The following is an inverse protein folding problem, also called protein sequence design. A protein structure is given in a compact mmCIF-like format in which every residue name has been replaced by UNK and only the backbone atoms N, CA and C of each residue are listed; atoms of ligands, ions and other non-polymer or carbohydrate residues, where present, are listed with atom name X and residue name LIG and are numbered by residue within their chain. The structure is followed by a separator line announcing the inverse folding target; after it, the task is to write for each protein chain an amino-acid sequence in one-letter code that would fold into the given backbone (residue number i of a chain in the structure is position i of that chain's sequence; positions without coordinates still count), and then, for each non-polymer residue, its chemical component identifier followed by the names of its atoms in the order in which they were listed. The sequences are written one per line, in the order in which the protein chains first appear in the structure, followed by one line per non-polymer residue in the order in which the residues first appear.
data_IF_525677738336
#
_entry.id   IF_525677738336
#
_cell.length_a   1.000
_cell.length_b   1.000
_cell.length_c   1.000
_cell.angle_alpha   90.00
_cell.angle_beta   90.00
_cell.angle_gamma   90.00
#
_symmetry.space_group_name_H-M   'P 1'
#
loop_
_entity.id
_entity.type
_entity.pdbx_description
1 polymer ?
#
# COMPACT_ATOMS: atom_id res chain seq x y z
N UNK A 1 -5.12 -9.93 -13.94
CA UNK A 1 -5.39 -9.48 -12.98
C UNK A 1 -6.29 -8.49 -12.81
N UNK A 2 -7.77 -8.13 -12.90
CA UNK A 2 -8.35 -6.72 -13.23
C UNK A 2 -8.40 -6.16 -11.29
N UNK A 3 -7.47 -5.46 -11.69
CA UNK A 3 -7.76 -4.44 -10.36
C UNK A 3 -9.04 -3.59 -10.25
N UNK A 4 -9.19 -2.35 -11.19
CA UNK A 4 -9.84 -1.63 -11.45
C UNK A 4 -11.08 -2.31 -10.39
N UNK A 5 -12.12 -3.10 -11.66
CA UNK A 5 -13.19 -4.28 -11.19
C UNK A 5 -13.23 -4.34 -9.90
N UNK A 6 -11.91 -4.82 -8.81
CA UNK A 6 -11.86 -4.93 -7.50
C UNK A 6 -11.94 -4.01 -7.01
N UNK A 7 -11.43 -3.21 -7.21
CA UNK A 7 -11.57 -1.28 -6.65
C UNK A 7 -13.28 -0.99 -6.38
N UNK A 8 -13.98 -1.04 -8.27
CA UNK A 8 -14.99 -0.97 -8.06
C UNK A 8 -16.04 -1.82 -7.38
N UNK A 9 -16.03 -2.53 -6.85
CA UNK A 9 -16.54 -3.50 -6.20
C UNK A 9 -16.30 -2.78 -5.00
N UNK A 10 -15.45 -2.94 -4.75
CA UNK A 10 -15.30 -2.38 -3.39
C UNK A 10 -16.37 -0.76 -2.74
N UNK A 11 -15.71 -0.31 -3.74
CA UNK A 11 -16.55 1.32 -3.76
C UNK A 11 -18.79 0.73 -3.90
N UNK A 12 -18.62 0.03 -5.02
CA UNK A 12 -20.17 -0.23 -4.62
C UNK A 12 -20.76 -0.75 -3.55
N UNK A 13 -19.36 -1.12 -2.69
CA UNK A 13 -20.41 -1.77 -1.20
C UNK A 13 -19.59 -0.58 -0.28
N UNK A 14 -19.03 0.08 -0.48
CA UNK A 14 -18.92 1.40 0.55
C UNK A 14 -20.10 2.32 0.01
N UNK A 15 -20.21 2.58 -0.84
CA UNK A 15 -21.41 3.54 -0.85
C UNK A 15 -22.42 3.37 0.06
N UNK A 16 -22.80 1.88 -0.88
CA UNK A 16 -24.11 0.90 -0.18
C UNK A 16 -24.26 0.85 1.44
N UNK A 17 -22.69 1.72 1.89
CA UNK A 17 -22.98 1.29 3.61
C UNK A 17 -22.62 2.68 4.14
N UNK A 18 -22.64 4.19 3.41
CA UNK A 18 -22.50 5.19 3.32
C UNK A 18 -20.99 5.43 3.85
N UNK A 19 -20.36 4.68 3.40
CA UNK A 19 -18.67 4.74 4.14
C UNK A 19 -17.38 5.83 2.85
N UNK A 20 -17.34 6.57 3.34
CA UNK A 20 -16.16 7.57 2.77
C UNK A 20 -14.77 6.97 2.00
N UNK A 21 -14.47 6.03 2.80
CA UNK A 21 -12.73 5.43 2.59
C UNK A 21 -12.76 4.17 3.27
N UNK A 22 -12.20 3.51 2.94
CA UNK A 22 -11.41 1.79 2.98
C UNK A 22 -9.84 1.79 3.38
N UNK A 23 -9.52 1.52 4.85
CA UNK A 23 -8.16 1.49 5.32
C UNK A 23 -8.04 0.25 5.58
N UNK A 24 -6.85 -0.15 4.89
CA UNK A 24 -6.24 -1.82 5.76
C UNK A 24 -4.82 -1.42 5.71
N UNK A 25 -4.16 -2.42 6.67
CA UNK A 25 -2.71 -2.37 7.00
C UNK A 25 -2.39 -3.63 7.07
N UNK A 26 -3.58 -4.68 6.18
CA UNK A 26 -3.06 -5.95 5.58
C UNK A 26 -2.46 -6.10 4.58
N UNK A 27 -1.40 -6.69 4.60
CA UNK A 27 -0.16 -6.29 2.48
C UNK A 27 -0.84 -7.38 1.79
N UNK A 28 -2.32 -8.55 2.67
CA UNK A 28 -2.42 -9.64 1.68
C UNK A 28 -3.61 -8.73 1.10
N UNK A 29 -3.97 -7.65 1.42
CA UNK A 29 -5.07 -6.70 1.05
C UNK A 29 -4.87 -5.77 -0.41
N UNK A 30 -3.60 -5.82 0.02
CA UNK A 30 -3.17 -4.62 -0.51
C UNK A 30 -2.45 -5.21 -2.32
N UNK A 31 -1.81 -6.76 -2.34
CA UNK A 31 -1.78 -7.06 -3.14
C UNK A 31 -2.99 -7.70 -4.17
N UNK A 32 -4.23 -8.00 -3.35
CA UNK A 32 -5.34 -8.15 -3.97
C UNK A 32 -5.93 -7.05 -4.01
N UNK A 33 -6.26 -5.77 -3.59
CA UNK A 33 -6.93 -4.66 -3.99
C UNK A 33 -5.98 -4.20 -5.42
N UNK A 34 -4.84 -3.50 -4.95
CA UNK A 34 -4.16 -2.79 -5.72
C UNK A 34 -2.30 -3.00 -6.77
N UNK A 35 -2.42 -4.67 -6.16
CA UNK A 35 -1.43 -5.28 -7.33
C UNK A 35 -0.01 -4.55 -6.31
N UNK A 36 -0.02 -4.28 -5.18
CA UNK A 36 1.07 -4.09 -4.98
C UNK A 36 1.39 -5.10 -4.18
N UNK A 37 3.01 -5.81 -4.42
CA UNK A 37 3.57 -7.05 -3.81
C UNK A 37 3.31 -7.09 -2.62
N UNK A 38 3.24 -8.15 -1.49
CA UNK A 38 3.98 -8.04 -0.12
C UNK A 38 5.09 -8.09 -0.11
N UNK A 39 5.10 -7.31 1.06
CA UNK A 39 6.76 -7.17 1.45
C UNK A 39 7.24 -8.07 1.81
N UNK A 40 6.57 -9.07 2.88
CA UNK A 40 7.12 -9.90 3.27
C UNK A 40 8.19 -10.27 3.86
N UNK A 41 7.66 -10.87 5.61
CA UNK A 41 8.43 -10.70 6.40
C UNK A 41 9.57 -12.29 6.37
N UNK A 42 11.03 -12.29 5.85
CA UNK A 42 11.57 -13.39 7.07
C UNK A 42 13.49 -12.98 6.80
N UNK A 43 13.83 -12.46 5.62
CA UNK A 43 15.08 -12.56 5.37
C UNK A 43 16.11 -11.34 5.85
N UNK A 44 14.90 -9.91 5.61
CA UNK A 44 15.31 -8.59 6.01
C UNK A 44 15.58 -8.36 7.37
N UNK A 45 16.72 -7.85 8.02
CA UNK A 45 16.54 -7.49 10.02
C UNK A 45 15.29 -6.64 9.84
N UNK A 46 14.30 -6.71 10.83
CA UNK A 46 13.16 -6.10 10.80
C UNK A 46 13.23 -4.42 11.48
N UNK A 47 14.50 -3.96 11.41
CA UNK A 47 15.02 -2.23 11.23
C UNK A 47 14.78 -1.91 9.84
N UNK A 48 14.56 -2.28 8.59
CA UNK A 48 14.63 -2.07 7.37
C UNK A 48 13.42 -2.80 6.53
N UNK A 49 12.34 -2.99 7.36
CA UNK A 49 10.91 -3.37 6.65
C UNK A 49 9.92 -2.85 7.99
N UNK A 50 9.11 -1.65 7.70
CA UNK A 50 8.51 -1.02 8.52
C UNK A 50 7.11 -1.24 7.76
N UNK A 51 6.72 -2.51 7.91
CA UNK A 51 5.26 -2.54 7.30
C UNK A 51 4.21 -2.55 8.23
N UNK A 52 4.53 -2.00 9.76
CA UNK A 52 3.90 -2.18 10.29
C UNK A 52 3.31 -0.30 10.37
N UNK A 53 3.98 0.82 9.74
CA UNK A 53 3.88 2.30 9.39
C UNK A 53 3.10 1.92 8.01
N UNK A 54 2.83 0.73 7.44
CA UNK A 54 1.99 0.77 6.09
C UNK A 54 0.38 0.96 5.70
N UNK A 55 -0.17 1.42 5.12
CA UNK A 55 -1.36 1.28 5.07
C UNK A 55 -1.97 1.58 3.76
N UNK A 56 -3.09 1.16 3.36
CA UNK A 56 -4.11 1.35 1.66
C UNK A 56 -4.84 1.77 1.78
N UNK A 57 -5.13 3.27 1.82
CA UNK A 57 -6.48 3.91 1.56
C UNK A 57 -7.35 3.78 0.24
N UNK A 58 -8.72 3.32 0.41
CA UNK A 58 -8.87 3.44 -1.07
C UNK A 58 -10.34 4.48 -0.42
N UNK A 59 -10.37 5.39 -1.29
CA UNK A 59 -11.73 6.20 -0.97
C UNK A 59 -12.38 6.14 -2.84
N UNK A 60 -13.60 6.95 -2.71
CA UNK A 60 -14.22 6.77 -4.24
C UNK A 60 -13.51 7.30 -5.40
N UNK A 61 -12.52 7.98 -5.00
CA UNK A 61 -11.60 8.40 -6.65
C UNK A 61 -10.30 8.15 -6.51
N UNK A 62 -9.91 7.67 -5.53
CA UNK A 62 -8.36 7.52 -5.25
C UNK A 62 -8.00 6.21 -4.36
N UNK A 63 -7.21 5.52 -4.49
CA UNK A 63 -6.28 4.28 -3.82
C UNK A 63 -4.60 4.71 -3.72
N UNK A 64 -4.68 5.10 -2.54
CA UNK A 64 -3.17 5.72 -1.93
C UNK A 64 -2.55 4.28 -1.44
N UNK A 65 -1.27 3.84 -0.97
CA UNK A 65 -0.30 3.46 -0.51
C UNK A 65 0.47 4.58 0.34
N UNK A 66 0.13 4.06 1.47
CA UNK A 66 0.92 5.17 2.29
C UNK A 66 2.67 3.94 2.93
N UNK A 67 3.43 4.31 3.22
CA UNK A 67 4.66 3.85 3.18
C UNK A 67 5.35 4.49 3.62
N UNK A 68 7.08 3.76 4.41
CA UNK A 68 8.27 4.95 4.44
C UNK A 68 8.84 4.65 3.07
N UNK A 69 10.04 5.31 3.18
CA UNK A 69 10.74 5.45 1.95
C UNK A 69 11.74 3.95 1.74
N UNK A 70 11.66 3.51 2.66
CA UNK A 70 12.74 2.18 2.12
C UNK A 70 11.55 0.81 1.78
N UNK A 71 10.59 0.87 2.38
CA UNK A 71 9.55 -0.06 1.84
C UNK A 71 9.43 0.57 0.25
N UNK A 72 9.36 1.07 -0.47
CA UNK A 72 8.87 2.25 -1.93
C UNK A 72 10.04 1.03 -2.44
N UNK A 73 11.13 1.04 -1.56
CA UNK A 73 12.61 0.55 -3.06
C UNK A 73 12.03 -0.73 -3.30
N UNK A 74 11.29 -1.18 -1.71
CA UNK A 74 11.39 -2.75 -1.89
C UNK A 74 10.37 -3.15 -2.52
N UNK A 75 9.19 -2.19 -3.01
CA UNK A 75 7.86 -2.62 -3.84
C UNK A 75 8.59 -2.39 -5.03
N UNK A 76 8.65 -1.78 -5.79
CA UNK A 76 9.35 -1.13 -6.56
C UNK A 76 10.23 -2.38 -7.38
N UNK A 77 11.51 -2.48 -6.69
CA UNK A 77 11.93 -3.87 -7.47
C UNK A 77 11.17 -5.42 -7.89
N UNK A 78 10.35 -5.25 -6.88
CA UNK A 78 9.30 -6.41 -6.53
C UNK A 78 8.08 -6.64 -7.80
N UNK A 79 7.33 -4.89 -8.17
CA UNK A 79 6.99 -4.77 -9.45
C UNK A 79 7.29 -4.70 -10.19
N UNK A 80 8.95 -4.74 -11.03
CA UNK A 80 9.45 -5.48 -11.81
C UNK A 80 8.80 -4.69 -13.55
N UNK A 81 8.59 -3.88 -13.36
CA UNK A 81 7.71 -2.67 -14.68
C UNK A 81 5.96 -2.99 -14.65
N UNK A 82 5.73 -3.55 -13.88
CA UNK A 82 4.07 -3.66 -13.42
C UNK A 82 3.81 -2.37 -12.76
N UNK A 83 2.67 -1.91 -13.19
CA UNK A 83 2.16 -1.16 -12.47
C UNK A 83 0.99 -0.84 -11.46
N UNK A 84 1.31 -0.69 -10.01
CA UNK A 84 0.40 -1.10 -9.35
C UNK A 84 -0.82 -0.12 -9.05
N UNK A 85 -1.68 -0.75 -9.04
CA UNK A 85 -3.18 0.19 -9.08
C UNK A 85 -3.49 1.00 -7.81
N UNK A 86 -2.51 1.97 -7.53
CA UNK A 86 -2.20 2.88 -6.57
C UNK A 86 -1.14 3.87 -6.48
N UNK A 87 -1.94 5.23 -6.22
CA UNK A 87 -0.47 5.95 -6.17
C UNK A 87 0.11 5.93 -4.95
N UNK A 88 1.67 5.95 -4.85
CA UNK A 88 2.24 5.96 -3.38
C UNK A 88 2.47 7.19 -3.05
N UNK A 89 1.95 7.26 -1.63
CA UNK A 89 2.55 8.59 -0.64
C UNK A 89 3.95 7.59 -0.16
N UNK A 90 5.08 8.80 0.31
CA UNK A 90 6.05 8.01 0.98
C UNK A 90 6.16 9.08 2.15
N UNK A 91 6.32 8.78 3.65
CA UNK A 91 7.05 9.59 4.74
C UNK A 91 8.91 9.02 4.88
N UNK A 92 9.54 9.79 5.67
CA UNK A 92 11.04 9.67 5.51
C UNK A 92 10.45 8.86 7.04
N UNK A 93 11.65 7.65 7.37
CA UNK A 93 12.40 6.75 8.17
C UNK A 93 12.50 7.59 9.37
N UNK A 94 12.06 7.44 10.33
CA UNK A 94 12.06 8.24 11.42
C UNK A 94 13.63 8.06 11.59
N UNK A 95 14.39 6.88 11.60
CA UNK A 95 15.49 6.58 12.08
C UNK A 95 16.98 6.99 11.26
N UNK A 96 16.52 7.59 10.23
CA UNK A 96 17.39 8.04 9.05
C UNK A 96 17.35 9.61 8.53
N UNK A 97 16.63 10.21 9.80
CA UNK A 97 16.38 12.27 9.73
C UNK A 97 17.02 12.23 11.34
N UNK A 98 17.47 11.96 11.95
CA UNK A 98 18.78 12.22 13.16
C UNK A 98 19.50 13.14 12.68
N UNK A 99 19.68 14.02 11.66
CA UNK A 99 20.94 14.63 10.81
C UNK A 99 20.32 15.61 9.99
N UNK A 100 19.69 16.90 11.19
CA UNK A 100 19.54 18.30 10.55
C UNK A 100 19.21 19.06 11.52
#
# INVERSE_FOLDING_TARGET
MNYERRIEALRTEMNRRRLYAYVTTADANWEYLAGIPRLGGESTKHRQHSSQYTCLLVTMDDVIAFMPHLNLYGVRAKLANKKAFARFITFPDGDIQERQ
#
